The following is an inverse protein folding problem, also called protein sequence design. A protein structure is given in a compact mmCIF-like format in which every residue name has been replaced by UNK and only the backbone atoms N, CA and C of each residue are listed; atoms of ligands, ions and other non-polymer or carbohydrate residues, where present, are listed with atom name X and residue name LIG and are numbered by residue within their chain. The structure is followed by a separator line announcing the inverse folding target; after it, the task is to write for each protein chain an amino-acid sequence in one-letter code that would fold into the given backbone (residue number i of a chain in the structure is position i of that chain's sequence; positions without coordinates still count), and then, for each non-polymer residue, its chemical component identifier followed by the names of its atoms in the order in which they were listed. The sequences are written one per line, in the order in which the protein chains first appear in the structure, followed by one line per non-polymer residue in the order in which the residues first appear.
data_IF_309651547899
#
_entry.id   IF_309651547899
#
_cell.length_a   1.000
_cell.length_b   1.000
_cell.length_c   1.000
_cell.angle_alpha   90.00
_cell.angle_beta   90.00
_cell.angle_gamma   90.00
#
_symmetry.space_group_name_H-M   'P 1'
#
loop_
_entity.id
_entity.type
_entity.pdbx_description
1 polymer ?
#
# COMPACT_ATOMS: atom_id res chain seq x y z
N UNK A 1 37.80 -19.97 50.77
CA UNK A 1 37.63 -18.62 50.63
C UNK A 1 38.51 -17.77 49.91
N UNK A 2 38.03 -16.99 48.64
CA UNK A 2 36.65 -16.48 48.23
C UNK A 2 37.22 -16.37 46.73
N UNK A 3 36.77 -17.08 45.99
CA UNK A 3 35.71 -16.62 44.93
C UNK A 3 36.07 -15.92 43.24
N UNK A 4 36.61 -16.78 42.62
CA UNK A 4 36.79 -16.62 41.17
C UNK A 4 35.66 -16.21 40.54
N UNK A 5 34.98 -14.25 40.31
CA UNK A 5 34.11 -14.35 39.78
C UNK A 5 34.15 -14.71 38.17
N UNK A 6 33.39 -15.65 37.38
CA UNK A 6 33.17 -16.01 36.53
C UNK A 6 32.08 -14.68 35.63
N UNK A 7 32.99 -13.89 34.69
CA UNK A 7 31.98 -12.84 34.10
C UNK A 7 31.75 -14.10 32.89
N UNK A 8 30.48 -14.05 32.83
CA UNK A 8 29.91 -14.88 32.00
C UNK A 8 29.53 -13.72 31.02
N UNK A 9 30.24 -13.60 30.00
CA UNK A 9 29.70 -12.35 28.31
C UNK A 9 28.82 -13.29 28.12
N UNK A 10 27.64 -13.33 28.25
CA UNK A 10 26.03 -13.72 27.55
C UNK A 10 26.10 -13.16 26.07
N UNK A 11 27.09 -13.14 25.00
CA UNK A 11 26.99 -12.74 23.75
C UNK A 11 25.56 -13.22 23.11
N UNK A 12 24.67 -12.73 23.42
CA UNK A 12 22.87 -13.05 22.97
C UNK A 12 23.07 -12.82 21.51
N UNK A 13 23.05 -13.29 20.30
CA UNK A 13 23.57 -13.21 19.08
C UNK A 13 21.59 -12.73 18.96
N UNK A 14 22.24 -10.92 18.66
CA UNK A 14 20.80 -10.57 17.74
C UNK A 14 20.40 -11.14 16.58
N UNK A 15 19.03 -12.17 16.41
CA UNK A 15 18.53 -12.67 15.59
C UNK A 15 17.70 -11.55 14.90
N UNK A 16 17.96 -10.26 14.57
CA UNK A 16 17.40 -9.51 13.67
C UNK A 16 17.31 -10.44 12.51
N UNK A 17 16.10 -11.23 12.16
CA UNK A 17 15.67 -11.87 11.01
C UNK A 17 15.18 -10.57 10.79
N UNK A 18 15.39 -10.28 9.38
CA UNK A 18 15.15 -9.33 8.02
C UNK A 18 13.29 -9.64 7.66
N UNK A 19 12.45 -9.28 8.89
CA UNK A 19 11.05 -9.57 8.54
C UNK A 19 10.38 -8.97 7.17
N UNK A 20 10.85 -10.13 5.80
CA UNK A 20 10.50 -9.52 4.61
C UNK A 20 9.01 -9.60 4.59
N UNK A 21 8.21 -8.44 4.11
CA UNK A 21 6.94 -7.71 3.34
C UNK A 21 6.63 -7.20 2.29
N UNK A 22 5.80 -8.34 1.40
CA UNK A 22 5.06 -7.80 0.56
C UNK A 22 3.92 -6.92 0.49
N UNK A 23 3.66 -5.87 -0.25
CA UNK A 23 2.14 -5.08 -0.43
C UNK A 23 1.39 -5.59 -1.10
N UNK A 24 0.58 -5.94 -0.94
CA UNK A 24 -0.72 -6.53 -1.73
C UNK A 24 -1.56 -5.76 -1.98
N UNK A 25 -2.19 -4.91 -3.35
CA UNK A 25 -3.29 -4.41 -3.53
C UNK A 25 -4.58 -4.87 -3.64
N UNK A 26 -5.60 -4.46 -3.44
CA UNK A 26 -6.88 -4.55 -3.46
C UNK A 26 -7.49 -3.68 -4.44
N UNK A 27 -8.02 -4.06 -5.75
CA UNK A 27 -8.91 -3.28 -6.36
C UNK A 27 -10.62 -3.48 -6.52
N UNK A 28 -11.06 -2.84 -6.47
CA UNK A 28 -12.96 -3.24 -7.30
C UNK A 28 -12.70 -2.42 -8.64
N UNK A 29 -13.87 -2.91 -9.67
CA UNK A 29 -14.74 -2.05 -10.18
C UNK A 29 -16.13 -2.32 -10.57
N UNK A 30 -16.77 -1.61 -9.71
CA UNK A 30 -16.35 -0.01 -10.05
C UNK A 30 -15.81 0.29 -8.84
N UNK A 31 -14.74 1.29 -8.93
CA UNK A 31 -14.12 1.61 -7.43
C UNK A 31 -14.74 1.86 -6.17
N UNK A 32 -14.02 1.88 -5.18
CA UNK A 32 -14.66 2.59 -3.56
C UNK A 32 -15.50 1.81 -3.47
N UNK A 33 -15.32 0.31 -3.28
CA UNK A 33 -15.89 -0.46 -2.43
C UNK A 33 -15.15 -0.94 -1.42
N UNK A 34 -15.56 -1.03 0.06
CA UNK A 34 -15.20 -1.68 1.15
C UNK A 34 -14.39 -3.00 1.06
N UNK A 35 -12.92 -3.06 1.24
CA UNK A 35 -12.48 -4.19 1.36
C UNK A 35 -12.37 -4.70 3.04
N UNK A 36 -13.04 -5.91 3.14
CA UNK A 36 -13.38 -6.67 4.41
C UNK A 36 -12.56 -7.93 4.56
N UNK A 37 -11.74 -7.93 5.56
CA UNK A 37 -11.35 -9.02 5.90
C UNK A 37 -11.30 -9.72 7.12
N UNK A 38 -11.56 -11.28 6.95
CA UNK A 38 -11.44 -11.51 8.17
C UNK A 38 -13.22 -10.67 9.05
N UNK A 39 -14.02 -10.29 8.71
CA UNK A 39 -15.15 -9.87 9.42
C UNK A 39 -14.35 -8.47 9.74
N UNK A 40 -13.50 -7.70 9.58
CA UNK A 40 -13.25 -6.63 9.87
C UNK A 40 -13.18 -5.68 8.88
N UNK A 41 -13.62 -4.37 8.85
CA UNK A 41 -13.25 -3.67 7.96
C UNK A 41 -11.91 -2.53 7.80
N UNK A 42 -11.53 -2.89 6.82
CA UNK A 42 -9.86 -2.01 6.74
C UNK A 42 -9.98 -0.71 6.28
N UNK A 43 -10.87 -0.58 5.26
CA UNK A 43 -10.73 0.90 4.42
C UNK A 43 -11.40 0.76 2.73
N UNK A 44 -11.10 1.75 1.84
CA UNK A 44 -12.20 1.96 0.70
C UNK A 44 -10.89 0.95 -0.33
N UNK A 45 -11.13 0.41 -1.56
CA UNK A 45 -10.44 0.45 -2.91
C UNK A 45 -9.97 1.30 -3.60
N UNK A 46 -8.38 1.24 -4.31
CA UNK A 46 -7.67 0.80 -3.88
C UNK A 46 -7.22 0.91 -2.57
N UNK A 47 -6.69 -0.44 -2.12
CA UNK A 47 -6.12 -0.24 -0.45
C UNK A 47 -5.10 -1.43 -0.66
N UNK A 48 -4.20 -0.54 -0.15
CA UNK A 48 -2.72 -1.75 -0.41
C UNK A 48 -2.48 -2.41 1.17
N UNK A 49 -2.33 -3.00 1.07
CA UNK A 49 -2.30 -4.25 2.79
C UNK A 49 -0.89 -4.83 2.42
N UNK A 50 -0.13 -4.61 3.93
CA UNK A 50 1.23 -4.84 3.92
C UNK A 50 1.11 -6.58 4.82
N UNK A 51 1.52 -7.89 3.71
CA UNK A 51 1.72 -8.88 4.84
C UNK A 51 3.07 -9.48 4.82
N UNK A 52 3.20 -9.72 5.89
CA UNK A 52 4.48 -10.79 6.16
C UNK A 52 4.66 -12.20 5.33
N UNK A 53 5.87 -12.17 5.26
CA UNK A 53 5.95 -13.20 3.68
C UNK A 53 6.93 -14.49 5.38
N UNK A 54 6.20 -15.55 5.23
CA UNK A 54 6.53 -16.74 5.84
C UNK A 54 7.77 -17.50 4.66
N UNK A 55 8.25 -18.20 5.36
CA UNK A 55 10.04 -18.81 4.91
C UNK A 55 8.62 -19.74 3.51
N UNK A 56 7.96 -20.49 4.36
CA UNK A 56 7.26 -21.13 3.24
C UNK A 56 6.14 -20.47 1.99
N UNK A 57 6.13 -19.28 2.11
CA UNK A 57 5.55 -18.55 1.15
C UNK A 57 6.72 -17.87 0.06
N UNK A 58 7.76 -17.48 0.20
CA UNK A 58 8.90 -17.72 -0.64
C UNK A 58 9.06 -18.69 -0.98
N UNK A 59 9.68 -20.02 -0.35
CA UNK A 59 9.56 -21.64 -0.80
C UNK A 59 9.04 -21.92 -2.02
N UNK A 60 7.60 -21.61 -1.83
CA UNK A 60 6.03 -21.55 -2.85
C UNK A 60 5.95 -20.49 -3.74
N UNK A 61 6.52 -19.53 -3.15
CA UNK A 61 6.07 -18.21 -4.67
C UNK A 61 4.83 -17.92 -4.08
N UNK A 62 3.70 -18.08 -3.56
CA UNK A 62 2.71 -17.97 -2.93
C UNK A 62 2.54 -17.10 -1.84
N UNK A 63 1.68 -16.50 -1.46
CA UNK A 63 1.05 -16.16 -0.68
C UNK A 63 -0.48 -15.93 -0.17
N UNK A 64 -1.03 -16.62 0.56
CA UNK A 64 -1.72 -17.17 0.96
C UNK A 64 -2.67 -15.75 2.16
N UNK A 65 -3.37 -14.98 1.96
CA UNK A 65 -4.03 -13.76 2.46
C UNK A 65 -5.35 -14.31 3.32
N UNK A 66 -5.53 -13.84 4.03
CA UNK A 66 -7.17 -13.61 4.80
C UNK A 66 -8.04 -13.85 3.63
N UNK A 67 -9.11 -14.34 3.98
CA UNK A 67 -10.55 -14.28 3.28
C UNK A 67 -10.82 -13.20 3.28
N UNK A 68 -10.92 -12.35 2.21
CA UNK A 68 -11.01 -10.62 1.76
C UNK A 68 -12.20 -10.64 1.42
N UNK A 69 -13.22 -9.65 1.25
CA UNK A 69 -14.55 -9.54 -0.07
C UNK A 69 -14.47 -7.71 -0.20
N UNK A 70 -14.59 -7.30 -1.20
CA UNK A 70 -15.28 -6.11 -1.82
C UNK A 70 -16.42 -5.81 -1.35
N UNK A 71 -17.20 -4.91 -0.68
CA UNK A 71 -18.57 -4.65 -0.37
C UNK A 71 -18.70 -3.26 -1.09
N UNK A 72 -19.74 -3.21 -1.81
CA UNK A 72 -19.85 -2.07 -2.17
C UNK A 72 -21.01 -1.16 -1.32
N UNK A 73 -21.93 -0.07 -2.03
CA UNK A 73 -22.69 0.83 -1.11
C UNK A 73 -23.76 0.50 -1.11
N UNK A 74 -24.53 -0.22 -2.40
CA UNK A 74 -25.97 -1.51 -2.74
C UNK A 74 -25.73 -2.60 -1.27
N UNK A 75 -24.42 -2.98 -0.97
CA UNK A 75 -24.38 -3.73 -0.20
C UNK A 75 -24.18 -5.45 -1.05
N UNK A 76 -23.82 -5.17 -2.25
CA UNK A 76 -23.40 -6.39 -2.65
C UNK A 76 -21.71 -6.23 -2.36
N UNK A 77 -21.32 -7.98 -2.45
CA UNK A 77 -20.31 -8.32 -2.22
C UNK A 77 -19.35 -9.38 -2.73
N UNK A 78 -18.46 -8.90 -3.35
CA UNK A 78 -17.53 -10.70 -4.18
C UNK A 78 -16.40 -10.76 -3.46
N UNK A 79 -16.09 -11.80 -2.86
CA UNK A 79 -14.63 -12.29 -2.63
C UNK A 79 -13.56 -12.22 -3.47
N UNK A 80 -12.50 -11.81 -2.92
CA UNK A 80 -11.05 -11.84 -3.40
C UNK A 80 -10.64 -13.09 -3.35
N UNK A 81 -9.79 -13.55 -4.49
CA UNK A 81 -8.83 -14.79 -3.77
C UNK A 81 -8.00 -14.77 -2.87
N UNK A 82 -7.76 -15.87 -1.90
CA UNK A 82 -7.01 -15.79 -1.19
C UNK A 82 -5.39 -15.74 -1.32
N UNK A 83 -4.96 -15.96 -2.41
CA UNK A 83 -4.01 -16.78 -3.67
C UNK A 83 -3.48 -15.48 -4.16
N UNK A 84 -2.00 -15.08 -3.74
CA UNK A 84 -1.66 -13.82 -4.80
C UNK A 84 -0.19 -14.56 -4.84
N UNK A 85 0.35 -14.43 -6.57
CA UNK A 85 1.45 -15.42 -6.51
C UNK A 85 2.48 -14.33 -6.75
N UNK A 86 4.07 -14.74 -6.10
CA UNK A 86 4.90 -13.74 -6.15
C UNK A 86 5.82 -13.50 -6.55
N UNK A 87 5.65 -13.47 -7.91
CA UNK A 87 6.42 -13.25 -9.35
C UNK A 87 7.92 -12.60 -8.27
N UNK A 88 8.91 -12.80 -8.95
CA UNK A 88 10.61 -12.92 -8.57
C UNK A 88 10.54 -11.03 -7.79
N UNK A 89 11.05 -10.69 -6.85
CA UNK A 89 11.54 -9.62 -5.93
C UNK A 89 12.00 -8.45 -7.29
N UNK A 90 11.35 -7.09 -7.09
CA UNK A 90 10.48 -6.53 -6.19
C UNK A 90 9.48 -6.93 -6.26
N UNK A 91 8.61 -8.02 -5.07
CA UNK A 91 7.16 -8.12 -5.45
C UNK A 91 6.06 -7.41 -5.18
N UNK A 92 4.98 -6.79 -5.90
CA UNK A 92 3.47 -6.74 -5.61
C UNK A 92 2.75 -7.63 -6.08
N UNK A 93 1.75 -7.59 -4.82
CA UNK A 93 0.75 -8.53 -5.41
C UNK A 93 -0.32 -7.38 -5.92
N UNK A 94 -1.35 -7.74 -6.87
CA UNK A 94 -3.04 -7.24 -6.56
C UNK A 94 -3.72 -7.92 -6.96
N UNK A 95 -5.23 -7.76 -6.42
CA UNK A 95 -6.45 -8.27 -6.29
C UNK A 95 -7.16 -7.66 -6.62
N UNK A 96 -7.99 -7.85 -7.56
CA UNK A 96 -9.21 -7.55 -8.52
C UNK A 96 -10.78 -8.13 -8.29
N UNK A 97 -11.50 -7.40 -7.57
CA UNK A 97 -12.80 -7.72 -7.31
C UNK A 97 -13.67 -6.76 -8.36
N UNK A 98 -14.17 -7.79 -9.09
CA UNK A 98 -15.37 -7.06 -10.32
C UNK A 98 -16.99 -7.20 -9.83
N UNK A 99 -17.47 -6.51 -9.63
CA UNK A 99 -18.83 -6.45 -9.45
C UNK A 99 -19.55 -6.54 -10.68
N UNK A 100 -20.81 -7.57 -10.99
CA UNK A 100 -21.95 -8.34 -12.10
C UNK A 100 -22.87 -6.90 -11.89
N UNK A 101 -23.17 -7.37 -12.82
CA UNK A 101 -24.55 -6.14 -13.70
C UNK A 101 -25.56 -6.83 -12.84
N UNK A 102 -26.31 -5.82 -12.15
CA UNK A 102 -27.80 -6.40 -11.40
C UNK A 102 -27.90 -5.09 -10.34
N UNK A 103 -29.18 -5.20 -9.58
CA UNK A 103 -29.69 -4.64 -8.86
C UNK A 103 -28.57 -3.57 -8.49
N UNK A 104 -28.85 -2.56 -8.14
CA UNK A 104 -27.74 -1.48 -7.18
C UNK A 104 -26.84 -1.23 -7.98
N UNK A 105 -26.48 -2.06 -9.44
CA UNK A 105 -25.13 -1.95 -9.86
C UNK A 105 -25.21 -0.37 -10.24
N UNK A 106 -26.09 0.79 -10.32
CA UNK A 106 -26.21 1.81 -10.92
C UNK A 106 -25.28 2.93 -9.88
N UNK A 107 -25.96 2.35 -8.70
CA UNK A 107 -25.49 3.92 -7.63
C UNK A 107 -24.22 2.91 -7.12
N UNK A 108 -23.54 1.75 -7.77
CA UNK A 108 -22.25 1.80 -7.08
C UNK A 108 -21.15 2.17 -8.01
N UNK A 109 -21.68 2.27 -9.21
CA UNK A 109 -20.88 2.83 -10.67
C UNK A 109 -20.82 4.23 -10.30
N UNK A 110 -22.15 4.84 -10.08
CA UNK A 110 -21.72 6.72 -9.29
C UNK A 110 -20.86 7.04 -8.53
N UNK A 111 -21.17 5.84 -7.31
CA UNK A 111 -19.82 6.55 -6.39
C UNK A 111 -18.72 6.09 -6.78
N UNK A 112 -18.71 5.18 -7.51
CA UNK A 112 -17.08 4.36 -7.42
C UNK A 112 -16.14 5.47 -8.68
N UNK A 113 -17.45 6.51 -9.78
CA UNK A 113 -17.13 7.53 -10.50
C UNK A 113 -16.73 8.84 -10.05
N UNK A 114 -17.49 8.90 -8.99
CA UNK A 114 -17.06 10.01 -7.74
C UNK A 114 -15.50 10.11 -7.30
N UNK A 115 -15.67 8.73 -6.55
CA UNK A 115 -14.04 8.23 -6.10
C UNK A 115 -13.03 8.44 -6.80
N UNK A 116 -13.48 8.00 -8.30
CA UNK A 116 -12.16 7.91 -9.17
C UNK A 116 -11.57 9.53 -9.47
N UNK A 117 -13.10 10.50 -10.08
CA UNK A 117 -12.92 11.65 -10.14
C UNK A 117 -12.30 12.28 -8.69
N UNK A 118 -12.30 12.18 -7.59
CA UNK A 118 -11.70 13.30 -6.30
C UNK A 118 -10.05 12.33 -6.53
N UNK A 119 -10.21 11.28 -6.47
CA UNK A 119 -8.43 10.90 -6.48
C UNK A 119 -7.92 11.65 -7.86
N UNK A 120 -8.43 11.66 -9.06
CA UNK A 120 -7.71 12.37 -10.15
C UNK A 120 -7.45 14.09 -9.44
N UNK A 121 -8.25 14.45 -9.05
CA UNK A 121 -8.17 15.79 -8.61
C UNK A 121 -7.42 16.37 -7.38
N UNK A 122 -6.94 14.87 -6.65
CA UNK A 122 -6.00 15.27 -5.38
C UNK A 122 -4.52 14.89 -5.97
N UNK A 123 -4.55 14.13 -7.01
CA UNK A 123 -3.36 13.93 -7.42
C UNK A 123 -2.98 15.11 -8.39
N UNK A 124 -3.62 15.57 -9.30
CA UNK A 124 -3.14 17.03 -9.91
C UNK A 124 -2.83 18.13 -9.00
N UNK A 125 -3.85 18.19 -8.53
CA UNK A 125 -3.64 19.23 -7.02
C UNK A 125 -1.52 19.28 -6.21
N UNK A 126 -1.83 17.78 -6.11
CA UNK A 126 -0.27 17.52 -5.31
C UNK A 126 0.85 17.72 -6.49
N UNK A 127 0.52 17.48 -7.68
CA UNK A 127 1.18 17.75 -9.29
C UNK A 127 1.80 19.03 -9.10
N UNK A 128 0.77 20.14 -9.14
CA UNK A 128 0.43 21.51 -9.59
C UNK A 128 1.31 21.85 -8.00
N UNK A 129 1.19 21.37 -7.11
CA UNK A 129 2.02 22.13 -6.01
C UNK A 129 3.65 21.83 -5.87
N UNK A 130 3.68 20.52 -6.30
CA UNK A 130 4.94 20.02 -6.71
C UNK A 130 5.90 21.01 -7.61
N UNK A 131 5.53 21.47 -8.88
CA UNK A 131 5.91 21.83 -9.93
C UNK A 131 5.86 23.82 -9.42
N UNK A 132 5.12 23.92 -8.62
CA UNK A 132 5.12 25.15 -7.71
C UNK A 132 6.50 25.43 -7.04
N UNK A 133 6.79 24.27 -6.07
CA UNK A 133 7.56 24.41 -5.27
C UNK A 133 9.13 24.72 -6.10
N UNK A 134 9.11 23.58 -7.13
CA UNK A 134 10.36 23.76 -8.00
C UNK A 134 10.68 24.55 -8.57
N UNK A 135 9.64 25.20 -9.37
CA UNK A 135 9.67 26.88 -10.19
C UNK A 135 10.09 27.48 -8.82
N UNK A 136 10.15 27.71 -7.74
CA UNK A 136 9.97 28.76 -6.42
C UNK A 136 11.68 28.58 -6.34
N UNK A 137 11.88 27.10 -6.29
CA UNK A 137 13.71 26.93 -6.13
C UNK A 137 14.12 27.18 -7.02
N UNK A 138 14.01 27.25 -8.12
CA UNK A 138 14.83 27.36 -9.45
C UNK A 138 14.76 28.84 -9.86
N UNK A 139 13.38 29.92 -9.55
CA UNK A 139 13.75 31.37 -9.58
C UNK A 139 15.07 31.80 -8.38
N UNK A 140 14.99 30.83 -7.18
CA UNK A 140 15.74 31.23 -5.84
C UNK A 140 17.20 31.08 -6.68
N UNK A 141 17.29 30.25 -7.05
CA UNK A 141 18.94 29.75 -7.64
C UNK A 141 18.86 31.15 -8.54
N UNK A 142 18.40 31.31 -9.40
CA UNK A 142 18.15 32.00 -10.66
C UNK A 142 18.48 33.82 -9.89
N UNK A 143 18.37 34.44 -8.55
CA UNK A 143 18.29 35.26 -8.30
C UNK A 143 19.57 35.50 -7.37
N UNK A 144 19.76 34.29 -6.40
CA UNK A 144 20.98 34.16 -6.03
C UNK A 144 22.35 34.48 -7.19
N UNK A 145 22.47 33.57 -8.30
CA UNK A 145 23.16 33.87 -9.06
C UNK A 145 23.34 35.26 -9.86
N UNK A 146 22.53 36.18 -10.03
CA UNK A 146 21.97 37.37 -10.80
C UNK A 146 22.92 38.43 -9.27
N UNK A 147 22.69 37.67 -8.05
CA UNK A 147 22.96 38.50 -6.52
C UNK A 147 24.58 38.51 -7.05
N UNK A 148 24.99 37.86 -7.65
CA UNK A 148 26.59 37.62 -7.26
C UNK A 148 27.29 36.94 -6.18
N UNK A 149 26.38 35.94 -5.59
CA UNK A 149 26.60 35.50 -4.54
C UNK A 149 27.68 34.07 -4.50
N UNK A 150 28.78 33.98 -4.05
CA UNK A 150 29.45 32.92 -4.38
C UNK A 150 29.27 31.32 -3.76
N UNK A 151 28.18 31.25 -2.92
CA UNK A 151 27.35 29.81 -2.58
C UNK A 151 26.29 30.05 -2.82
N UNK A 152 25.38 29.34 -3.77
CA UNK A 152 24.26 28.66 -3.58
C UNK A 152 24.32 27.66 -3.58
#
# INVERSE_FOLDING_TARGET
MNGVKTLFVLCFPLLLGACSSIAVTYYSDPEGATVVCNGSVYGETPLTIRYALSDDDKRLGVLYTDSCYAQWLSGYRVSYSNRVHLPRIPVFGYQMAKRPLGDGYAQDADYGLRVQTLRQLRAQQEENRRLMQDQLREQRKTNCLLEGKSKC
#
